data_IF_786715629361
#
_entry.id   IF_786715629361
#
_cell.length_a   1.000
_cell.length_b   1.000
_cell.length_c   1.000
_cell.angle_alpha   90.00
_cell.angle_beta   90.00
_cell.angle_gamma   90.00
#
_symmetry.space_group_name_H-M   'P 1'
#
loop_
_entity.id
_entity.type
_entity.pdbx_description
1 polymer ?
#
# COMPACT_ATOMS: atom_id res chain seq x y z
N UNK A 1 5.36 -11.89 17.93
CA UNK A 1 5.65 -10.73 17.37
C UNK A 1 5.94 -11.02 16.06
N UNK A 2 5.22 -10.48 14.69
CA UNK A 2 5.64 -11.08 13.64
C UNK A 2 6.79 -9.61 13.23
N UNK A 3 8.04 -10.29 12.91
CA UNK A 3 9.42 -9.13 12.11
C UNK A 3 9.13 -9.37 11.02
N UNK A 4 8.89 -8.12 10.31
CA UNK A 4 8.99 -8.12 8.73
C UNK A 4 10.00 -6.55 8.53
N UNK A 5 10.71 -7.06 7.18
CA UNK A 5 11.62 -5.81 6.71
C UNK A 5 11.05 -4.39 6.85
N UNK A 6 9.53 -4.37 6.39
CA UNK A 6 8.80 -2.74 6.04
C UNK A 6 7.35 -3.07 6.93
N UNK A 7 7.31 -2.03 7.32
CA UNK A 7 5.54 -1.75 8.01
C UNK A 7 5.08 -0.64 7.41
N UNK A 8 3.95 -0.51 6.25
CA UNK A 8 3.32 0.12 5.63
C UNK A 8 2.36 1.15 6.02
N UNK A 9 1.96 2.33 6.25
CA UNK A 9 1.27 2.50 7.09
C UNK A 9 -0.30 3.35 6.29
N UNK A 10 -1.49 2.87 5.88
CA UNK A 10 -2.14 3.26 5.08
C UNK A 10 -2.60 2.56 3.45
N UNK A 11 -3.86 2.15 3.48
CA UNK A 11 -3.93 1.59 1.71
C UNK A 11 -4.11 2.54 0.58
N UNK A 12 -3.99 4.02 1.07
CA UNK A 12 -3.75 4.49 -0.21
C UNK A 12 -3.19 4.42 -1.38
N UNK A 13 -3.10 4.91 -2.62
CA UNK A 13 -2.29 4.87 -3.72
C UNK A 13 -0.77 4.36 -3.68
N UNK A 14 -0.54 5.72 -2.78
CA UNK A 14 0.61 5.67 -2.15
C UNK A 14 1.31 4.51 -1.71
N UNK A 15 0.91 3.88 -0.65
CA UNK A 15 1.19 2.81 0.06
C UNK A 15 0.69 1.14 -0.78
N UNK A 16 -0.52 1.08 -1.56
CA UNK A 16 -0.36 0.28 -2.11
C UNK A 16 0.87 -0.19 -3.63
N UNK A 17 1.10 1.47 -4.03
CA UNK A 17 2.01 0.86 -5.32
C UNK A 17 3.32 0.42 -4.40
N UNK A 18 3.44 1.43 -3.37
CA UNK A 18 4.92 0.90 -2.38
C UNK A 18 4.63 -0.68 -2.66
N UNK A 19 4.07 -1.32 -1.38
CA UNK A 19 3.76 -3.01 -1.36
C UNK A 19 4.05 -3.63 -2.70
N UNK A 20 3.54 -3.01 -4.20
CA UNK A 20 3.46 -3.98 -5.04
C UNK A 20 5.35 -3.93 -5.36
N UNK A 21 5.54 -2.36 -5.71
CA UNK A 21 7.00 -2.27 -5.51
C UNK A 21 7.88 -3.14 -4.66
N UNK A 22 7.98 -3.29 -3.81
CA UNK A 22 8.82 -3.87 -3.28
C UNK A 22 8.42 -5.50 -3.09
N UNK A 23 6.68 -6.11 -3.19
CA UNK A 23 7.27 -7.32 -3.85
C UNK A 23 7.66 -7.40 -5.05
N UNK A 24 7.40 -6.71 -5.86
CA UNK A 24 8.81 -7.14 -7.18
C UNK A 24 10.04 -7.12 -7.06
N UNK A 25 10.82 -6.34 -5.74
CA UNK A 25 12.29 -6.44 -5.54
C UNK A 25 12.24 -7.64 -4.55
N UNK A 26 11.27 -8.22 -4.12
CA UNK A 26 11.53 -9.25 -3.13
C UNK A 26 11.18 -9.05 -2.08
N UNK A 27 10.82 -8.14 -1.40
CA UNK A 27 11.36 -7.37 -0.63
C UNK A 27 10.05 -7.46 0.59
N UNK A 28 9.93 -8.27 1.36
CA UNK A 28 8.06 -8.41 2.06
C UNK A 28 7.91 -7.10 2.96
N UNK A 29 6.66 -6.77 2.52
CA UNK A 29 6.04 -6.05 3.53
C UNK A 29 4.31 -6.35 4.28
N UNK A 30 4.30 -5.64 5.06
CA UNK A 30 2.85 -5.42 6.02
C UNK A 30 2.20 -4.58 5.68
N UNK A 31 1.42 -4.26 5.26
CA UNK A 31 0.20 -3.07 4.84
C UNK A 31 -0.23 -3.37 6.14
N UNK A 32 -0.68 -2.29 6.70
CA UNK A 32 -1.80 -1.70 7.76
C UNK A 32 -2.84 -0.67 6.93
N UNK A 33 -4.25 -0.30 6.97
CA UNK A 33 -4.80 0.12 7.19
C UNK A 33 -6.11 0.50 8.00
N UNK A 34 -6.38 1.77 8.75
CA UNK A 34 -7.82 1.87 9.65
C UNK A 34 -8.95 1.07 9.21
N UNK A 35 -9.35 1.66 8.02
CA UNK A 35 -10.36 1.36 7.24
C UNK A 35 -10.45 -0.25 7.06
N UNK A 36 -11.67 -1.02 7.00
CA UNK A 36 -12.04 -2.03 6.59
C UNK A 36 -11.48 -2.58 5.29
N UNK A 37 -12.31 -1.05 4.59
CA UNK A 37 -12.35 -1.06 3.15
C UNK A 37 -11.25 0.08 2.25
N UNK A 38 -10.64 -0.07 1.14
CA UNK A 38 -10.39 0.92 0.36
C UNK A 38 -11.42 1.76 -0.11
N UNK A 39 -10.70 3.03 -0.41
CA UNK A 39 -11.99 4.25 -0.68
C UNK A 39 -12.80 3.97 -2.08
N UNK A 40 -14.21 3.64 -2.16
CA UNK A 40 -14.95 3.16 -2.69
C UNK A 40 -15.22 4.73 -3.97
N UNK A 41 -15.35 5.90 -3.35
CA UNK A 41 -15.12 7.33 -3.90
C UNK A 41 -14.25 7.52 -4.73
N UNK A 42 -13.63 8.29 -6.12
CA UNK A 42 -12.69 8.12 -7.19
C UNK A 42 -12.48 9.25 -6.66
N UNK A 43 -11.63 9.45 -5.90
CA UNK A 43 -10.74 10.74 -5.20
C UNK A 43 -9.28 11.11 -6.45
N UNK A 44 -8.22 10.36 -6.72
CA UNK A 44 -7.36 11.03 -7.76
C UNK A 44 -7.94 9.88 -8.90
N UNK A 45 -8.42 11.19 -10.14
CA UNK A 45 -8.78 10.62 -11.26
C UNK A 45 -7.47 10.81 -12.13
N UNK A 46 -6.44 11.97 -11.86
CA UNK A 46 -5.84 11.79 -13.22
C UNK A 46 -4.30 11.11 -12.69
N UNK A 47 -4.35 10.18 -14.08
CA UNK A 47 -2.79 9.29 -13.76
C UNK A 47 -1.76 10.37 -14.99
N UNK A 48 -0.74 10.03 -14.68
CA UNK A 48 0.47 10.56 -15.72
C UNK A 48 1.34 9.67 -15.83
N UNK A 49 1.48 8.99 -16.70
CA UNK A 49 2.16 7.80 -17.52
C UNK A 49 3.58 8.77 -18.79
#
# INVERSE_FOLDING_TARGET
MEQVPVLIVGAGSAGLSLSLLLLQQGIQSILIEKRRDISWVPRARNLNF
#
